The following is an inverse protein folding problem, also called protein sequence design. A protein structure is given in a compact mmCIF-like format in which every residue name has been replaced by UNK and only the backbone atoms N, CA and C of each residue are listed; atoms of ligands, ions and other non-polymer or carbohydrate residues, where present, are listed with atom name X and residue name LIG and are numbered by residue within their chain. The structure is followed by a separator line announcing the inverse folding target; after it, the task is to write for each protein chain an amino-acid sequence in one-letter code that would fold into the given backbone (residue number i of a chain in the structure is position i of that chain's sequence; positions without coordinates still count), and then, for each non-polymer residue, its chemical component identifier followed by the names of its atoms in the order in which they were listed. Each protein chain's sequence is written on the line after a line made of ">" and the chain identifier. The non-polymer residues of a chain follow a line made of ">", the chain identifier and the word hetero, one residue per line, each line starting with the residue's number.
data_IF_786116182268
#
_entry.id   IF_786116182268
#
_cell.length_a   1.000
_cell.length_b   1.000
_cell.length_c   1.000
_cell.angle_alpha   90.00
_cell.angle_beta   90.00
_cell.angle_gamma   90.00
#
_symmetry.space_group_name_H-M   'P 1'
#
loop_
_entity.id
_entity.type
_entity.pdbx_description
1 polymer ?
#
# COMPACT_ATOMS: atom_id res chain seq x y z
N UNK A 1 10.30 -10.95 4.76
CA UNK A 1 10.24 -9.38 5.43
C UNK A 1 11.48 -9.75 6.55
N UNK A 2 11.78 -8.06 7.13
CA UNK A 2 13.16 -8.20 7.67
C UNK A 2 12.22 -8.37 9.30
N UNK A 3 12.86 -9.39 9.98
CA UNK A 3 12.40 -10.12 11.13
C UNK A 3 12.13 -9.34 12.26
N UNK A 4 11.13 -9.28 12.82
CA UNK A 4 10.82 -8.83 13.80
C UNK A 4 9.70 -7.42 14.47
N UNK A 5 8.94 -6.73 13.57
CA UNK A 5 8.78 -5.67 14.29
C UNK A 5 6.86 -5.43 13.67
N UNK A 6 6.72 -4.91 14.23
CA UNK A 6 5.25 -4.64 14.02
C UNK A 6 4.78 -4.02 12.91
N UNK A 7 3.42 -4.76 11.77
CA UNK A 7 3.46 -3.90 10.72
C UNK A 7 1.99 -3.48 10.45
N UNK A 8 1.72 -2.74 9.34
CA UNK A 8 0.71 -2.22 9.14
C UNK A 8 -0.12 -3.48 9.09
N UNK A 9 -1.85 -2.96 9.74
CA UNK A 9 -3.14 -3.75 9.49
C UNK A 9 -3.33 -3.57 7.81
N UNK A 10 -3.38 -3.09 6.93
CA UNK A 10 -3.11 -2.80 5.61
C UNK A 10 -2.10 -1.46 4.87
N UNK A 11 -1.57 -2.62 3.48
CA UNK A 11 -0.74 -1.89 2.88
C UNK A 11 -1.78 -2.12 0.70
N UNK A 12 -1.29 -0.47 1.11
CA UNK A 12 -1.95 -0.17 -0.40
C UNK A 12 -0.69 0.40 -1.20
N UNK A 13 -1.35 -0.80 -2.81
CA UNK A 13 -0.02 -0.44 -4.00
C UNK A 13 -1.18 0.70 -5.11
N UNK A 14 -0.09 1.55 -5.72
CA UNK A 14 -0.48 1.66 -7.13
C UNK A 14 -0.23 0.45 -7.86
N UNK A 15 -0.73 1.20 -9.29
CA UNK A 15 -0.60 0.26 -9.86
C UNK A 15 0.46 0.19 -10.90
N UNK A 16 0.44 1.12 -11.32
CA UNK A 16 1.11 1.80 -12.98
C UNK A 16 2.59 2.18 -12.25
N UNK A 17 3.79 1.98 -12.92
CA UNK A 17 4.83 2.24 -12.55
C UNK A 17 5.15 2.13 -11.29
N UNK A 18 4.30 1.35 -10.33
CA UNK A 18 4.61 0.98 -8.83
C UNK A 18 4.89 -0.52 -8.57
N UNK A 19 3.65 -1.07 -9.61
CA UNK A 19 3.87 -2.75 -9.34
C UNK A 19 4.54 -3.22 -10.92
N UNK A 20 4.44 -2.68 -11.55
CA UNK A 20 4.85 -2.58 -13.51
C UNK A 20 4.85 -1.22 -14.15
N UNK A 21 6.18 -1.84 -14.93
CA UNK A 21 6.66 -0.39 -15.59
C UNK A 21 6.11 0.48 -16.62
N UNK A 22 4.63 0.25 -16.84
CA UNK A 22 4.06 0.80 -17.66
C UNK A 22 2.67 1.46 -16.93
N UNK A 23 2.17 2.44 -17.99
CA UNK A 23 1.09 2.73 -17.92
C UNK A 23 -0.27 1.85 -18.51
N UNK A 24 -0.71 1.39 -17.88
CA UNK A 24 -1.92 0.04 -18.68
C UNK A 24 -2.55 0.54 -19.50
N UNK A 25 -3.14 1.80 -19.44
CA UNK A 25 -4.55 2.51 -20.70
C UNK A 25 -3.70 3.15 -21.46
N UNK A 26 -2.18 3.07 -21.69
CA UNK A 26 -1.20 3.72 -22.62
C UNK A 26 -0.59 2.92 -23.27
N UNK A 27 0.15 2.17 -22.81
CA UNK A 27 1.15 1.12 -23.09
C UNK A 27 0.86 0.07 -23.75
N UNK A 28 -0.61 -0.68 -22.91
CA UNK A 28 -0.99 -1.98 -23.46
C UNK A 28 -2.06 -1.95 -23.97
N UNK A 29 -2.01 -2.51 -25.11
CA UNK A 29 -3.59 -2.91 -26.21
C UNK A 29 -4.26 -3.74 -25.85
N UNK A 30 -5.12 -4.23 -25.46
CA UNK A 30 -6.15 -5.62 -25.19
C UNK A 30 -6.61 -6.40 -26.70
N UNK A 31 -5.97 -7.45 -26.60
CA UNK A 31 -6.67 -8.36 -25.62
C UNK A 31 -5.58 -8.70 -25.36
N UNK A 32 -5.28 -8.80 -23.94
CA UNK A 32 -4.43 -9.92 -22.89
C UNK A 32 -4.64 -11.17 -23.36
N UNK A 33 -3.30 -11.72 -23.47
CA UNK A 33 -2.95 -13.38 -23.93
C UNK A 33 -1.90 -13.61 -22.99
N UNK A 34 -2.11 -15.11 -22.43
CA UNK A 34 -1.34 -16.20 -21.61
C UNK A 34 -0.55 -16.85 -22.74
N UNK A 35 0.82 -16.76 -23.04
CA UNK A 35 1.54 -17.83 -23.28
C UNK A 35 1.29 -19.49 -22.37
N UNK A 36 0.56 -20.50 -23.24
CA UNK A 36 0.41 -21.57 -22.65
C UNK A 36 1.53 -22.42 -21.65
N UNK A 37 2.78 -21.92 -22.39
CA UNK A 37 4.36 -22.50 -22.05
C UNK A 37 5.00 -22.02 -20.74
N UNK A 38 5.19 -20.50 -21.22
CA UNK A 38 5.93 -19.71 -20.09
C UNK A 38 4.99 -19.21 -19.45
N UNK A 39 3.94 -19.06 -19.64
CA UNK A 39 2.87 -18.35 -18.26
C UNK A 39 2.81 -16.33 -18.40
N UNK A 40 3.78 -16.11 -19.60
CA UNK A 40 4.17 -15.05 -19.70
C UNK A 40 2.93 -14.39 -20.33
N UNK A 41 2.43 -12.97 -19.37
CA UNK A 41 1.33 -12.48 -19.82
C UNK A 41 1.90 -11.61 -21.54
N UNK A 42 0.97 -11.00 -22.68
CA UNK A 42 1.41 -9.88 -23.06
C UNK A 42 0.54 -9.55 -23.88
N UNK A 43 0.30 -8.29 -24.54
CA UNK A 43 -0.75 -7.79 -25.15
C UNK A 43 -0.54 -7.81 -26.79
N UNK A 44 -1.73 -8.52 -27.02
CA UNK A 44 -1.67 -9.59 -28.04
C UNK A 44 -1.78 -9.35 -30.01
N UNK A 45 -2.31 -7.82 -29.93
CA UNK A 45 -2.49 -7.06 -30.89
C UNK A 45 -1.30 -5.99 -31.80
N UNK A 46 -0.37 -6.17 -31.16
CA UNK A 46 0.95 -5.43 -31.56
C UNK A 46 1.80 -6.64 -32.46
N UNK A 47 2.59 -5.69 -33.24
CA UNK A 47 3.63 -6.43 -34.16
C UNK A 47 4.95 -6.50 -33.07
N UNK A 48 4.67 -6.08 -31.96
CA UNK A 48 5.77 -6.24 -31.22
C UNK A 48 4.87 -6.39 -29.72
N UNK A 49 4.97 -7.34 -29.49
CA UNK A 49 3.93 -7.69 -27.97
C UNK A 49 5.13 -6.95 -26.85
N UNK A 50 4.01 -6.39 -26.37
CA UNK A 50 4.38 -5.63 -24.42
C UNK A 50 3.84 -6.73 -23.78
N UNK A 51 4.72 -7.18 -22.65
CA UNK A 51 4.92 -7.82 -21.88
C UNK A 51 4.14 -7.37 -20.51
N UNK A 52 3.48 -8.29 -20.32
CA UNK A 52 2.79 -7.42 -19.14
C UNK A 52 2.93 -8.21 -17.74
N UNK A 53 3.72 -7.68 -16.70
CA UNK A 53 4.69 -8.51 -15.62
C UNK A 53 4.95 -7.83 -14.38
N UNK A 54 4.72 -7.80 -13.30
CA UNK A 54 5.50 -7.33 -12.42
C UNK A 54 7.04 -6.92 -12.41
N UNK A 55 7.23 -6.01 -11.37
CA UNK A 55 8.63 -5.53 -11.22
C UNK A 55 8.97 -6.68 -10.10
N UNK A 56 10.53 -7.34 -9.90
CA UNK A 56 10.81 -8.74 -9.74
C UNK A 56 10.57 -8.95 -8.64
N UNK A 57 10.98 -8.41 -7.29
CA UNK A 57 10.72 -8.50 -6.02
C UNK A 57 8.87 -8.06 -5.85
N UNK A 58 8.11 -8.07 -6.21
CA UNK A 58 6.74 -7.88 -6.04
C UNK A 58 5.88 -9.14 -6.13
N UNK A 59 6.36 -10.04 -6.59
CA UNK A 59 5.57 -11.62 -6.20
C UNK A 59 6.23 -12.36 -5.08
N UNK A 60 7.40 -11.61 -4.34
CA UNK A 60 7.80 -11.96 -2.95
C UNK A 60 7.19 -11.33 -2.35
N UNK A 61 7.34 -9.83 -2.50
CA UNK A 61 6.61 -8.97 -1.13
C UNK A 61 4.98 -9.67 -1.66
N UNK A 62 4.48 -10.06 -2.24
CA UNK A 62 2.64 -9.81 -1.90
C UNK A 62 2.61 -11.43 -1.01
N UNK A 63 3.47 -12.41 -1.69
CA UNK A 63 3.59 -13.34 -0.72
C UNK A 63 3.85 -13.30 0.88
N UNK A 64 5.32 -12.75 0.87
CA UNK A 64 5.32 -12.23 2.20
C UNK A 64 4.04 -11.62 3.10
N UNK A 65 3.55 -10.58 2.50
CA UNK A 65 2.14 -9.95 3.45
C UNK A 65 1.50 -10.71 3.67
N UNK A 66 0.96 -11.88 2.38
CA UNK A 66 -0.31 -13.01 2.09
C UNK A 66 -0.19 -13.99 3.88
N UNK A 67 1.28 -14.23 3.99
CA UNK A 67 1.48 -15.16 5.14
C UNK A 67 1.87 -14.57 6.55
N UNK A 68 1.73 -13.47 6.39
CA UNK A 68 2.13 -12.51 7.58
C UNK A 68 0.38 -11.91 7.89
N UNK A 69 -0.55 -12.41 7.07
CA UNK A 69 -1.80 -11.92 7.54
C UNK A 69 -2.20 -10.42 7.11
N UNK A 70 -1.79 -9.51 6.85
CA UNK A 70 -1.87 -8.13 6.44
C UNK A 70 -2.62 -7.75 5.00
N UNK A 71 -3.89 -7.14 4.81
CA UNK A 71 -4.58 -6.60 4.51
C UNK A 71 -3.63 -6.16 2.63
N UNK A 72 -4.24 -6.37 1.85
CA UNK A 72 -3.64 -5.99 0.98
C UNK A 72 -4.21 -5.56 -0.18
N UNK A 73 -4.44 -3.94 -0.25
CA UNK A 73 -5.02 -3.22 -1.41
C UNK A 73 -4.07 -2.84 -2.68
N UNK A 74 -5.16 -2.95 -3.75
CA UNK A 74 -4.76 -1.94 -5.36
C UNK A 74 -5.70 -0.87 -5.11
N UNK A 75 -4.76 0.50 -5.32
CA UNK A 75 -5.35 1.60 -5.40
C UNK A 75 -4.57 2.41 -6.82
N UNK A 76 -5.46 2.00 -7.61
CA UNK A 76 -4.99 2.64 -9.52
C UNK A 76 -6.19 3.91 -9.52
N UNK A 77 -5.70 4.72 -10.37
CA UNK A 77 -6.71 5.98 -10.83
C UNK A 77 -6.72 5.73 -12.64
N UNK A 78 -6.49 4.39 -13.17
CA UNK A 78 -5.93 4.14 -14.42
C UNK A 78 -7.88 4.29 -15.14
N UNK A 79 -7.68 4.89 -16.14
CA UNK A 79 -9.11 4.43 -16.56
C UNK A 79 -9.45 3.12 -17.60
N UNK A 80 -8.16 2.42 -17.57
CA UNK A 80 -8.60 1.45 -18.37
C UNK A 80 -8.91 0.04 -16.88
N UNK A 81 -9.61 0.20 -16.37
CA UNK A 81 -9.89 -0.47 -14.71
C UNK A 81 -10.54 -1.85 -15.27
N UNK A 82 -10.94 -2.10 -15.87
CA UNK A 82 -10.58 -3.73 -16.53
C UNK A 82 -10.09 -4.15 -17.01
N UNK A 83 -9.28 -3.93 -18.05
CA UNK A 83 -7.62 -4.33 -18.70
C UNK A 83 -6.88 -4.20 -16.86
N UNK A 84 -6.33 -3.21 -16.17
CA UNK A 84 -5.87 -3.70 -14.84
C UNK A 84 -6.21 -5.12 -14.40
N UNK A 85 -7.74 -5.36 -14.40
CA UNK A 85 -8.36 -6.13 -13.16
C UNK A 85 -8.06 -7.50 -13.95
N UNK A 86 -8.35 -7.29 -15.18
CA UNK A 86 -7.47 -8.65 -16.50
C UNK A 86 -6.12 -9.00 -16.65
N UNK A 87 -5.17 -8.08 -16.51
CA UNK A 87 -3.86 -8.31 -15.88
C UNK A 87 -3.41 -8.97 -14.69
N UNK A 88 -3.99 -8.11 -13.61
CA UNK A 88 -4.09 -9.23 -12.02
C UNK A 88 -4.42 -10.37 -12.65
N UNK A 89 -5.67 -10.88 -13.11
CA UNK A 89 -6.17 -12.12 -12.98
C UNK A 89 -4.88 -13.35 -13.92
N UNK A 90 -4.43 -12.51 -15.11
CA UNK A 90 -3.73 -13.27 -15.77
C UNK A 90 -2.68 -13.82 -14.83
N UNK A 91 -1.73 -12.52 -14.30
CA UNK A 91 -0.10 -12.63 -13.97
C UNK A 91 -0.28 -13.93 -13.06
N UNK A 92 0.57 -14.55 -13.06
CA UNK A 92 0.72 -15.75 -12.06
C UNK A 92 2.05 -16.06 -11.26
N UNK A 93 2.04 -15.97 -9.58
CA UNK A 93 2.76 -15.54 -8.81
C UNK A 93 2.64 -17.51 -8.41
N UNK A 94 4.13 -17.63 -8.36
CA UNK A 94 4.67 -19.44 -7.85
C UNK A 94 4.52 -18.78 -6.51
N UNK A 95 3.90 -20.32 -5.76
CA UNK A 95 3.55 -19.97 -4.13
C UNK A 95 3.89 -21.65 -3.67
N UNK A 96 4.54 -21.99 -3.70
CA UNK A 96 5.25 -23.55 -3.14
C UNK A 96 4.91 -24.28 -4.50
N UNK A 97 3.90 -25.04 -4.20
CA UNK A 97 4.00 -26.27 -5.60
C UNK A 97 2.87 -25.60 -5.85
N UNK A 98 2.18 -24.52 -5.53
CA UNK A 98 0.91 -24.02 -6.14
C UNK A 98 1.07 -22.73 -6.93
N UNK A 99 0.25 -22.45 -8.07
CA UNK A 99 0.17 -20.86 -8.79
C UNK A 99 -1.03 -20.09 -8.43
N UNK A 100 -0.70 -18.96 -7.84
CA UNK A 100 -2.13 -18.26 -8.20
C UNK A 100 -2.32 -17.14 -8.91
N UNK A 101 -3.23 -16.37 -9.39
CA UNK A 101 -3.26 -15.15 -9.60
C UNK A 101 -2.91 -14.11 -8.89
N UNK A 102 -2.23 -13.13 -9.59
CA UNK A 102 -1.90 -12.02 -8.81
C UNK A 102 -2.79 -11.40 -8.37
N UNK A 103 -4.21 -11.16 -9.17
CA UNK A 103 -5.22 -10.61 -8.03
C UNK A 103 -5.74 -11.22 -6.94
N UNK A 104 -5.39 -12.68 -6.67
CA UNK A 104 -5.66 -13.42 -5.63
C UNK A 104 -4.69 -12.80 -4.02
N UNK A 105 -3.65 -12.18 -4.49
CA UNK A 105 -3.26 -11.77 -3.33
C UNK A 105 -3.73 -10.18 -2.75
N UNK A 106 -4.49 -9.37 -3.43
CA UNK A 106 -5.54 -7.73 -3.13
C UNK A 106 -6.52 -8.61 -2.43
N UNK A 107 -7.08 -8.12 -1.41
CA UNK A 107 -8.22 -7.97 -0.69
C UNK A 107 -9.32 -6.98 -1.13
N UNK A 108 -8.68 -5.81 -1.43
CA UNK A 108 -9.13 -4.80 -2.18
C UNK A 108 -8.78 -4.58 -3.17
N UNK A 109 -9.86 -3.96 -4.27
CA UNK A 109 -9.37 -3.72 -5.87
C UNK A 109 -9.92 -2.11 -6.09
N UNK A 110 -9.36 -0.84 -5.17
CA UNK A 110 -9.84 -0.15 -5.66
C UNK A 110 -9.33 0.61 -7.23
N UNK A 111 -9.76 0.16 -7.75
CA UNK A 111 -9.26 0.71 -9.56
C UNK A 111 -10.18 1.25 -10.10
N UNK A 112 -10.50 2.66 -10.32
CA UNK A 112 -10.98 3.54 -11.08
C UNK A 112 -10.79 4.93 -11.22
N UNK A 113 -10.51 5.69 -11.81
CA UNK A 113 -10.47 7.00 -11.87
C UNK A 113 -11.17 7.75 -10.48
N UNK A 114 -10.26 8.53 -10.54
CA UNK A 114 -10.53 9.71 -9.00
C UNK A 114 -9.34 9.78 -8.17
N UNK A 115 -9.10 10.67 -7.09
CA UNK A 115 -8.88 11.61 -6.18
C UNK A 115 -8.42 10.22 -5.11
N UNK A 116 -7.13 10.02 -4.59
CA UNK A 116 -6.69 9.17 -4.13
C UNK A 116 -7.20 8.88 -2.52
N UNK A 117 -7.40 10.23 -2.18
CA UNK A 117 -8.40 10.29 -0.71
C UNK A 117 -9.55 9.39 -0.94
N UNK A 118 -10.37 9.89 -2.45
CA UNK A 118 -11.78 9.01 -2.07
C UNK A 118 -11.31 7.28 -2.72
N UNK A 119 -10.26 6.94 -2.64
CA UNK A 119 -9.74 5.27 -2.60
C UNK A 119 -9.68 4.72 -0.84
N UNK A 120 -8.80 5.64 -0.26
CA UNK A 120 -8.79 5.17 0.83
C UNK A 120 -9.84 5.43 1.62
N UNK A 121 -10.61 6.70 1.42
CA UNK A 121 -11.73 6.87 2.16
C UNK A 121 -12.75 5.62 2.29
N UNK A 122 -12.67 4.93 0.89
CA UNK A 122 -13.54 3.23 0.59
C UNK A 122 -13.34 2.38 1.27
N UNK A 123 -11.23 2.56 1.40
CA UNK A 123 -11.14 1.11 1.77
C UNK A 123 -11.65 1.30 3.69
N UNK A 124 -10.83 2.56 4.27
CA UNK A 124 -11.46 2.41 5.96
C UNK A 124 -12.94 2.31 6.23
N UNK A 125 -13.96 2.65 5.31
CA UNK A 125 -15.10 2.12 4.86
C UNK A 125 -15.44 0.99 5.27
N UNK A 126 -14.81 0.00 3.83
CA UNK A 126 -15.19 -1.30 3.71
C UNK A 126 -13.91 -2.17 4.94
N UNK A 127 -12.98 -1.59 5.47
CA UNK A 127 -11.85 -2.25 6.54
C UNK A 127 -12.53 -2.19 8.11
N UNK A 128 -12.64 -0.58 7.64
CA UNK A 128 -12.76 -0.33 9.60
C UNK A 128 -11.42 0.47 10.06
N UNK A 129 -10.10 -0.07 9.10
CA UNK A 129 -9.03 -0.32 9.47
C UNK A 129 -8.74 1.72 9.52
N UNK A 130 -7.77 2.02 10.60
CA UNK A 130 -7.42 3.33 10.75
C UNK A 130 -6.61 3.24 9.78
N UNK A 131 -6.44 5.00 9.38
CA UNK A 131 -5.50 5.26 8.47
C UNK A 131 -4.04 5.03 8.73
N UNK A 132 -3.71 5.61 9.80
CA UNK A 132 -2.51 5.45 10.60
C UNK A 132 -2.20 3.89 11.30
N UNK A 133 -3.17 2.98 10.76
CA UNK A 133 -2.60 1.53 10.37
C UNK A 133 -2.52 0.91 9.01
N UNK A 134 -2.59 2.20 8.28
CA UNK A 134 -2.12 2.09 7.04
C UNK A 134 -0.66 2.19 6.42
N UNK A 135 -0.43 1.83 5.35
CA UNK A 135 0.68 2.40 4.44
C UNK A 135 0.62 1.96 2.77
N UNK A 136 1.15 3.20 2.55
CA UNK A 136 1.12 3.43 0.37
C UNK A 136 2.31 3.45 0.31
N UNK A 137 2.12 2.94 -1.09
CA UNK A 137 3.12 2.83 -1.95
C UNK A 137 2.58 3.49 -3.22
N UNK A 138 3.22 4.13 -4.16
CA UNK A 138 2.95 5.01 -5.31
C UNK A 138 4.01 5.75 -5.87
N UNK A 139 4.36 6.08 -7.10
CA UNK A 139 5.27 6.69 -7.69
C UNK A 139 4.75 7.91 -7.80
N UNK A 140 4.03 8.48 -7.88
CA UNK A 140 3.43 10.26 -8.17
C UNK A 140 3.49 10.77 -6.83
N UNK A 141 4.47 11.42 -6.54
CA UNK A 141 4.60 12.30 -5.13
C UNK A 141 3.54 13.48 -5.20
N UNK A 142 2.51 13.85 -6.23
CA UNK A 142 1.99 14.83 -5.92
C UNK A 142 0.16 14.00 -5.25
N UNK A 143 -0.36 12.61 -5.53
CA UNK A 143 -1.10 11.85 -4.79
C UNK A 143 -0.71 11.80 -3.31
N UNK A 144 0.85 12.16 -3.00
CA UNK A 144 1.57 11.89 -2.08
C UNK A 144 1.10 12.73 -1.03
N UNK A 145 0.72 13.98 -1.06
CA UNK A 145 0.23 15.23 -0.03
C UNK A 145 -1.00 15.69 -0.10
N UNK A 146 -1.82 15.03 -0.85
CA UNK A 146 -3.18 15.02 -0.21
C UNK A 146 -3.14 13.93 0.98
N UNK A 147 -3.17 12.66 0.38
CA UNK A 147 -3.60 11.35 1.22
C UNK A 147 -2.73 11.24 2.65
N UNK A 148 -1.33 11.46 2.59
CA UNK A 148 -0.25 11.35 4.05
C UNK A 148 -1.31 13.13 4.34
N UNK A 149 -1.41 14.23 4.22
CA UNK A 149 -1.36 14.95 5.16
C UNK A 149 -3.18 15.45 5.64
N UNK A 150 -3.86 14.82 4.64
CA UNK A 150 -5.57 14.90 5.20
C UNK A 150 -5.69 13.87 6.06
N UNK A 151 -5.60 12.82 5.83
CA UNK A 151 -5.80 11.03 6.22
C UNK A 151 -4.87 10.77 7.33
N UNK A 152 -3.94 11.28 7.47
CA UNK A 152 -2.20 10.33 8.27
C UNK A 152 -2.27 9.26 8.20
N UNK A 153 -2.16 8.56 6.49
CA UNK A 153 -1.74 7.35 5.89
C UNK A 153 -0.43 7.39 5.76
N UNK A 154 0.72 6.56 6.15
CA UNK A 154 1.76 6.46 6.10
C UNK A 154 1.90 6.63 3.91
N UNK A 155 2.84 7.10 3.90
CA UNK A 155 2.95 7.29 1.99
C UNK A 155 4.77 7.14 2.14
N UNK A 156 5.03 6.16 0.62
CA UNK A 156 6.26 6.08 0.46
C UNK A 156 6.39 6.18 -0.81
N UNK A 157 7.25 7.22 -1.68
CA UNK A 157 7.26 7.35 -3.10
C UNK A 157 8.30 6.36 -3.68
N UNK A 158 7.36 5.66 -4.59
CA UNK A 158 8.60 4.65 -5.17
C UNK A 158 9.26 5.30 -6.71
N UNK A 159 10.15 5.27 -6.77
CA UNK A 159 11.14 5.62 -8.27
C UNK A 159 11.13 5.11 -9.40
N UNK A 160 11.39 3.81 -8.76
CA UNK A 160 12.07 2.89 -9.97
C UNK A 160 11.10 2.13 -10.11
N UNK A 161 9.66 1.92 -9.87
CA UNK A 161 8.95 0.32 -9.48
C UNK A 161 9.47 0.14 -7.77
N UNK A 162 8.24 -0.69 -7.36
CA UNK A 162 8.46 -1.13 -5.98
C UNK A 162 9.87 -2.81 -5.93
N UNK A 163 10.64 -2.09 -5.24
CA UNK A 163 11.58 -2.93 -4.91
C UNK A 163 11.40 -3.68 -3.62
N UNK A 164 11.98 -4.60 -3.12
CA UNK A 164 12.39 -4.91 -1.43
C UNK A 164 12.79 -3.97 -0.96
N UNK A 165 14.14 -3.02 -1.30
CA UNK A 165 14.17 -1.88 0.00
C UNK A 165 13.44 -1.15 0.01
N UNK A 166 12.70 -0.61 -0.65
CA UNK A 166 11.41 0.61 -0.89
C UNK A 166 10.58 -0.10 0.23
N UNK A 167 10.04 -1.20 -0.04
CA UNK A 167 8.99 -1.91 0.56
C UNK A 167 9.62 -2.06 2.24
N UNK A 168 10.56 -1.94 2.94
CA UNK A 168 11.42 -2.37 3.99
C UNK A 168 11.44 -1.15 4.63
N UNK A 169 12.19 -0.04 3.74
CA UNK A 169 11.93 1.45 3.87
C UNK A 169 11.04 2.03 4.40
N UNK A 170 9.53 1.31 3.52
CA UNK A 170 8.15 2.07 4.03
C UNK A 170 7.88 1.28 5.51
N UNK A 171 7.97 0.02 5.27
CA UNK A 171 7.77 -0.76 6.87
C UNK A 171 8.48 0.35 8.05
N UNK A 172 9.56 0.57 7.68
CA UNK A 172 10.46 1.59 8.65
C UNK A 172 9.62 2.74 9.12
N UNK A 173 9.31 3.30 7.84
CA UNK A 173 8.99 4.50 7.83
C UNK A 173 7.80 4.79 8.90
N UNK A 174 6.79 3.47 8.68
CA UNK A 174 5.39 3.56 9.34
C UNK A 174 5.86 3.25 10.66
N UNK A 175 6.63 1.97 11.29
CA UNK A 175 7.10 2.27 12.91
C UNK A 175 7.36 3.34 13.29
N UNK A 176 7.96 4.04 13.09
CA UNK A 176 8.81 5.14 13.03
C UNK A 176 7.21 6.41 14.06
N UNK A 177 6.90 6.31 13.13
CA UNK A 177 5.72 7.40 12.90
C UNK A 177 4.68 6.94 14.23
N UNK A 178 4.45 5.34 14.09
CA UNK A 178 3.17 5.01 14.82
C UNK A 178 4.26 4.39 16.53
N UNK A 179 5.43 4.80 16.93
CA UNK A 179 6.07 4.43 17.67
C UNK A 179 6.46 5.93 18.65
N UNK A 180 6.47 7.45 17.44
CA UNK A 180 5.90 8.50 17.86
C UNK A 180 5.08 8.81 18.88
N UNK A 181 3.57 8.35 18.23
CA UNK A 181 2.34 8.21 18.74
C UNK A 181 2.20 7.76 20.23
N UNK A 182 2.47 6.85 20.38
CA UNK A 182 2.38 6.26 21.64
C UNK A 182 3.04 6.94 23.11
N UNK A 183 3.89 7.52 22.65
CA UNK A 183 4.78 9.07 23.55
C UNK A 183 3.67 9.71 24.72
N UNK A 184 3.38 9.79 25.64
CA UNK A 184 2.41 10.50 26.30
C UNK A 184 2.53 12.00 25.78
N UNK A 185 1.98 12.76 25.63
CA UNK A 185 2.20 14.60 25.21
C UNK A 185 2.82 14.84 26.89
N UNK A 186 4.00 15.27 26.34
CA UNK A 186 4.89 16.02 28.02
C UNK A 186 3.77 17.32 28.52
N UNK A 187 2.96 17.48 28.48
CA UNK A 187 2.05 18.60 28.42
C UNK A 187 1.24 18.34 29.75
N UNK A 188 1.00 17.11 30.44
CA UNK A 188 0.52 16.58 31.58
C UNK A 188 1.46 15.93 32.78
N UNK A 189 2.21 17.40 32.83
CA UNK A 189 2.82 17.80 34.72
C UNK A 189 3.21 18.61 34.67
N UNK A 190 1.85 19.16 35.65
CA UNK A 190 1.92 20.40 36.24
C UNK A 190 0.36 20.80 37.40
N UNK A 191 0.01 19.31 37.61
CA UNK A 191 -1.09 19.93 39.07
C UNK A 191 -0.66 19.66 40.49
N UNK A 192 0.54 20.74 40.62
CA UNK A 192 0.69 20.22 42.07
C UNK A 192 -0.64 20.41 43.03
N UNK A 193 -0.97 19.59 44.29
CA UNK A 193 -2.04 19.69 44.83
C UNK A 193 -1.96 21.12 46.18
N UNK A 194 -2.71 21.80 46.42
CA UNK A 194 -2.20 22.63 46.68
C UNK A 194 -2.83 22.58 48.51
N UNK A 195 -1.37 22.01 49.36
CA UNK A 195 -1.71 21.58 50.19
C UNK A 195 -2.26 22.94 51.57
N UNK A 196 -3.00 23.09 52.33
CA UNK A 196 -3.91 24.01 53.40
C UNK A 196 -3.52 24.19 54.39
N UNK A 197 -2.02 24.72 54.55
CA UNK A 197 -2.06 25.04 56.50
C UNK A 197 -1.43 25.79 56.50
N UNK A 198 -1.86 27.24 57.24
CA UNK A 198 -0.99 27.73 58.40
C UNK A 198 -2.04 29.50 58.28
N UNK A 199 -3.00 29.63 59.04
CA UNK A 199 -3.10 30.81 59.56
C UNK A 199 -4.25 30.50 60.86
N UNK A 200 -3.56 30.49 62.17
CA UNK A 200 -4.18 30.90 63.77
C UNK A 200 -2.44 31.31 64.47
N UNK A 201 -2.70 32.08 64.78
CA UNK A 201 -2.35 32.84 66.02
C UNK A 201 -2.33 34.38 65.77
N UNK A 202 -3.69 35.14 66.53
CA UNK A 202 -3.25 36.38 67.19
C UNK A 202 -4.43 36.35 67.94
N UNK A 203 -4.00 36.05 69.05
CA UNK A 203 -5.06 36.33 70.06
C UNK A 203 -4.38 36.10 71.62
#
# INVERSE_FOLDING_TARGET
>A
MTVGGPLPKLIAFDLDYTLWDFWIDTHIAPPLKQDPTTGVVYDSRRRNPTTVEFYPDVPQILRDLRAANVSVAACSRTSASKLAREALRLIRIPSGHDTLAAGEYFDHLEIYVGSKIRHFKQLNKSTGIPYSDMLFFDDEPYSNFEVEKELGVTFITVRNGLDRPTFERGLQEWRRRNAAEDKPSANERSEVPNSPEQQALSG
#
